data_IF_371050163552
#
_entry.id   IF_371050163552
#
_cell.length_a   1.000
_cell.length_b   1.000
_cell.length_c   1.000
_cell.angle_alpha   90.00
_cell.angle_beta   90.00
_cell.angle_gamma   90.00
#
_symmetry.space_group_name_H-M   'P 1'
#
loop_
_entity.id
_entity.type
_entity.pdbx_description
1 polymer ?
#
# COMPACT_ATOMS: atom_id res chain seq x y z
N UNK A 1 6.12 5.45 -21.83
CA UNK A 1 5.07 6.30 -21.34
C UNK A 1 4.65 5.07 -20.59
N UNK A 2 4.32 5.79 -19.08
CA UNK A 2 4.21 4.79 -18.23
C UNK A 2 2.85 4.44 -18.25
N UNK A 3 1.80 3.17 -18.06
CA UNK A 3 0.53 2.71 -18.46
C UNK A 3 -0.12 2.61 -16.96
N UNK A 4 -1.34 2.84 -16.83
CA UNK A 4 -2.08 3.25 -15.99
C UNK A 4 -3.10 1.78 -15.93
N UNK A 5 -3.12 1.41 -14.90
CA UNK A 5 -3.95 0.00 -14.93
C UNK A 5 -5.49 0.19 -15.15
N UNK A 6 -5.89 -1.10 -16.17
CA UNK A 6 -7.23 -0.89 -15.83
C UNK A 6 -8.47 -1.24 -14.92
N UNK A 7 -7.65 -2.31 -13.99
CA UNK A 7 -7.86 -2.71 -12.65
C UNK A 7 -6.94 -2.54 -11.98
N UNK A 8 -7.08 -2.44 -10.50
CA UNK A 8 -5.88 -2.52 -9.61
C UNK A 8 -5.46 -3.78 -9.14
N UNK A 9 -6.24 -4.82 -9.69
CA UNK A 9 -5.73 -6.16 -9.62
C UNK A 9 -4.44 -6.11 -10.39
N UNK A 10 -4.10 -5.66 -11.68
CA UNK A 10 -3.44 -5.92 -12.67
C UNK A 10 -1.95 -5.63 -12.24
N UNK A 11 -1.56 -4.65 -10.90
CA UNK A 11 -0.68 -4.13 -10.34
C UNK A 11 -0.04 -4.88 -9.17
N UNK A 12 -0.69 -5.84 -8.41
CA UNK A 12 -0.91 -6.62 -7.45
C UNK A 12 0.39 -7.41 -7.47
N UNK A 13 0.69 -8.04 -8.69
CA UNK A 13 1.65 -9.04 -8.64
C UNK A 13 3.20 -8.41 -8.51
N UNK A 14 3.46 -7.05 -9.70
CA UNK A 14 4.91 -6.41 -9.74
C UNK A 14 4.81 -5.87 -8.55
N UNK A 15 3.71 -5.27 -8.46
CA UNK A 15 4.24 -4.43 -7.20
C UNK A 15 5.01 -4.85 -5.78
N UNK A 16 4.42 -6.02 -5.61
CA UNK A 16 4.60 -7.00 -4.35
C UNK A 16 6.21 -7.02 -4.57
N UNK A 17 6.23 -7.95 -5.80
CA UNK A 17 7.56 -7.76 -6.17
C UNK A 17 8.76 -7.08 -5.66
N UNK A 18 8.24 -5.58 -6.22
CA UNK A 18 9.27 -4.97 -6.20
C UNK A 18 9.38 -4.34 -5.21
N UNK A 19 8.02 -4.37 -3.87
CA UNK A 19 8.67 -3.75 -2.69
C UNK A 19 9.36 -4.57 -2.13
N UNK A 20 8.87 -6.24 -1.96
CA UNK A 20 9.54 -7.13 -1.94
C UNK A 20 10.99 -6.98 -2.16
N UNK A 21 11.74 -6.63 -2.99
CA UNK A 21 12.90 -6.53 -3.50
C UNK A 21 13.70 -5.13 -2.62
N UNK A 22 12.65 -4.22 -2.09
CA UNK A 22 13.03 -3.23 -1.43
C UNK A 22 13.02 -3.36 0.33
N UNK A 23 11.97 -4.08 0.88
CA UNK A 23 11.94 -4.37 2.13
C UNK A 23 12.34 -5.86 2.51
N UNK A 24 11.93 -7.03 1.60
CA UNK A 24 12.45 -8.04 2.16
C UNK A 24 11.52 -8.95 3.19
N UNK A 25 11.54 -9.62 4.31
CA UNK A 25 11.17 -10.20 5.34
C UNK A 25 10.56 -9.17 6.06
N UNK A 26 11.34 -7.80 5.92
CA UNK A 26 10.90 -6.70 6.67
C UNK A 26 9.35 -6.20 6.03
N UNK A 27 8.86 -6.49 4.74
CA UNK A 27 7.50 -6.28 4.65
C UNK A 27 6.57 -7.11 5.19
N UNK A 28 5.83 -6.31 6.35
CA UNK A 28 4.66 -7.46 7.32
C UNK A 28 3.61 -7.98 6.27
N UNK A 29 3.09 -6.60 5.85
CA UNK A 29 1.94 -6.48 5.29
C UNK A 29 1.90 -5.26 3.90
N UNK A 30 1.02 -5.97 2.16
CA UNK A 30 0.74 -4.51 1.60
C UNK A 30 -0.89 -4.85 1.23
N UNK A 31 -1.50 -3.63 1.55
CA UNK A 31 -2.90 -3.76 1.80
C UNK A 31 -3.45 -2.71 0.89
N UNK A 32 -4.73 -2.78 -0.01
CA UNK A 32 -4.63 -2.20 -1.06
C UNK A 32 -5.91 -0.87 0.09
N UNK A 33 -6.10 0.02 -0.05
CA UNK A 33 -7.70 0.68 0.76
C UNK A 33 -7.83 2.00 -0.04
N UNK A 34 -9.42 2.49 0.31
CA UNK A 34 -9.91 3.30 -0.65
C UNK A 34 -10.59 2.76 -1.69
N UNK A 35 -10.83 3.79 -2.74
CA UNK A 35 -11.82 3.34 -3.72
C UNK A 35 -11.60 2.64 -4.61
N UNK A 36 -10.35 1.94 -4.93
CA UNK A 36 -9.73 1.17 -5.64
C UNK A 36 -10.04 -0.48 -5.02
N UNK A 37 -10.33 -0.75 -3.37
CA UNK A 37 -10.33 -1.39 -2.71
C UNK A 37 -12.14 -1.52 -2.87
N UNK A 38 -12.90 -0.74 -2.66
CA UNK A 38 -14.13 -0.96 -2.53
C UNK A 38 -15.16 -0.90 -4.03
N UNK A 39 -14.76 -1.63 -4.95
CA UNK A 39 -15.13 -1.61 -6.24
C UNK A 39 -15.06 -0.44 -7.22
N UNK A 40 -15.15 0.65 -6.84
CA UNK A 40 -14.95 2.17 -7.12
C UNK A 40 -13.81 2.98 -8.55
N UNK A 41 -12.89 2.17 -8.63
CA UNK A 41 -11.89 1.93 -9.41
C UNK A 41 -12.49 3.06 -10.48
N UNK A 42 -11.38 4.40 -11.30
CA UNK A 42 -12.15 4.41 -12.05
C UNK A 42 -10.47 4.63 -12.67
N UNK A 43 -10.01 4.04 -13.91
CA UNK A 43 -8.99 4.59 -14.51
C UNK A 43 -8.54 6.00 -15.03
N UNK A 44 -7.48 6.67 -14.54
CA UNK A 44 -6.80 7.94 -14.73
C UNK A 44 -7.69 8.70 -14.06
N UNK A 45 -8.63 8.48 -13.04
CA UNK A 45 -9.10 9.12 -12.37
C UNK A 45 -9.22 8.85 -10.38
N UNK A 46 -8.96 7.26 -10.43
CA UNK A 46 -8.70 6.91 -8.90
C UNK A 46 -7.54 6.86 -8.79
N UNK A 47 -6.62 7.01 -7.57
CA UNK A 47 -5.84 6.33 -7.38
C UNK A 47 -5.59 4.82 -6.40
N UNK A 48 -4.30 4.13 -6.65
CA UNK A 48 -4.54 3.30 -5.82
C UNK A 48 -3.38 2.88 -4.75
N UNK A 49 -4.49 3.22 -3.53
CA UNK A 49 -3.85 3.65 -2.22
C UNK A 49 -3.24 2.30 -1.38
N UNK A 50 -2.16 2.99 -0.88
CA UNK A 50 -1.19 1.64 -0.74
C UNK A 50 -1.70 2.12 0.86
N UNK A 51 -0.94 0.98 1.71
CA UNK A 51 -0.64 0.66 3.22
C UNK A 51 0.53 -0.87 3.27
N UNK A 52 1.61 0.26 3.88
CA UNK A 52 2.57 -1.10 3.83
C UNK A 52 3.15 -0.89 5.26
N UNK A 53 2.68 -2.45 5.74
CA UNK A 53 2.92 -2.19 7.45
C UNK A 53 4.33 -2.92 7.32
N UNK A 54 5.14 -2.43 7.96
CA UNK A 54 6.77 -2.93 8.17
C UNK A 54 7.02 -3.07 9.58
N UNK A 55 8.13 -4.03 9.97
CA UNK A 55 8.77 -4.04 11.06
C UNK A 55 9.74 -2.72 11.18
N UNK A 56 9.83 -2.48 12.72
CA UNK A 56 10.58 -1.46 12.51
C UNK A 56 11.82 -1.12 11.79
N UNK A 57 12.86 -2.14 11.84
CA UNK A 57 14.10 -2.48 10.78
C UNK A 57 13.18 -1.83 9.24
N UNK A 58 12.42 -2.49 9.02
CA UNK A 58 11.98 -1.91 7.66
C UNK A 58 11.80 -0.06 7.61
N UNK A 59 11.54 -0.03 8.28
CA UNK A 59 11.60 2.10 8.31
C UNK A 59 12.67 2.64 8.19
N UNK A 60 13.78 1.60 8.92
CA UNK A 60 15.45 2.34 7.96
C UNK A 60 15.64 1.99 6.83
N UNK A 61 14.96 1.20 6.05
CA UNK A 61 14.98 0.54 4.75
C UNK A 61 14.11 1.97 3.64
N UNK A 62 13.28 3.28 4.58
CA UNK A 62 12.22 3.68 3.33
C UNK A 62 12.75 4.59 2.56
N UNK A 63 14.53 4.51 2.43
CA UNK A 63 15.00 5.60 1.52
C UNK A 63 15.19 4.86 0.42
N UNK A 64 15.00 3.38 0.28
CA UNK A 64 15.95 2.75 -0.72
C UNK A 64 14.21 2.19 -1.28
N UNK A 65 13.34 2.68 -0.87
CA UNK A 65 12.10 2.64 -1.71
C UNK A 65 11.51 3.97 -2.41
N UNK A 66 12.70 4.69 -2.83
CA UNK A 66 12.00 5.94 -3.22
C UNK A 66 11.99 5.63 -4.30
N UNK A 67 12.87 4.94 -5.14
CA UNK A 67 12.57 4.88 -6.28
C UNK A 67 11.67 3.76 -7.61
N UNK A 68 11.16 2.74 -6.73
CA UNK A 68 10.48 2.36 -6.40
C UNK A 68 8.81 2.84 -6.21
N UNK A 69 8.50 3.54 -5.31
CA UNK A 69 7.62 4.55 -4.98
C UNK A 69 7.26 5.52 -6.08
N UNK A 70 8.18 5.90 -6.71
CA UNK A 70 8.60 7.09 -7.93
C UNK A 70 7.91 6.05 -9.46
N UNK A 71 8.60 5.09 -9.41
CA UNK A 71 8.19 4.45 -10.49
C UNK A 71 6.49 4.28 -10.46
N UNK A 72 6.52 3.53 -9.63
CA UNK A 72 4.58 3.03 -9.47
C UNK A 72 3.38 4.56 -9.54
N UNK A 73 4.23 5.42 -8.86
CA UNK A 73 3.50 6.81 -8.63
C UNK A 73 2.96 7.11 -10.23
N UNK A 74 3.97 7.05 -11.24
CA UNK A 74 3.70 7.15 -12.80
C UNK A 74 2.70 6.31 -13.09
N UNK A 75 2.34 5.18 -12.60
CA UNK A 75 1.17 4.36 -13.12
C UNK A 75 0.41 4.43 -12.29
N UNK A 76 -0.39 5.16 -11.32
CA UNK A 76 -1.59 5.67 -11.02
C UNK A 76 -1.10 5.00 -9.40
N UNK A 77 -0.41 4.58 -9.02
CA UNK A 77 -0.20 4.10 -7.58
C UNK A 77 0.17 5.42 -6.66
N UNK A 78 -0.57 5.49 -5.64
CA UNK A 78 -0.64 7.02 -4.93
C UNK A 78 0.69 6.32 -3.99
N UNK A 79 1.35 7.62 -3.58
CA UNK A 79 2.64 7.27 -1.97
C UNK A 79 1.91 6.82 -1.11
N UNK A 80 2.62 5.29 -1.03
CA UNK A 80 2.30 4.39 0.34
C UNK A 80 1.78 5.50 1.50
N UNK A 81 1.08 4.46 2.01
CA UNK A 81 1.33 5.01 3.71
C UNK A 81 1.72 3.88 4.29
N UNK A 82 2.73 4.78 5.11
CA UNK A 82 3.71 3.30 5.85
C UNK A 82 3.66 3.31 7.19
N UNK A 83 3.05 2.32 8.02
CA UNK A 83 3.43 2.06 9.25
C UNK A 83 3.86 0.78 9.96
N UNK A 84 4.00 0.58 11.35
CA UNK A 84 4.59 -1.01 11.99
C UNK A 84 2.50 -1.34 12.59
N UNK A 85 3.05 -2.24 12.98
CA UNK A 85 1.95 -2.93 13.85
C UNK A 85 1.79 -2.62 15.10
N UNK A 86 2.45 -2.22 15.84
CA UNK A 86 2.73 -1.95 16.85
C UNK A 86 1.79 0.13 16.39
N UNK A 87 2.33 0.94 16.21
CA UNK A 87 1.56 1.90 15.36
C UNK A 87 0.31 1.53 14.92
N UNK A 88 -0.34 0.93 14.31
CA UNK A 88 -1.66 0.76 14.23
C UNK A 88 -2.47 0.05 15.14
N UNK A 89 -2.02 -0.48 16.05
CA UNK A 89 -2.80 -0.91 17.43
C UNK A 89 -2.79 -0.02 18.51
N UNK A 90 -1.68 0.92 18.19
CA UNK A 90 -1.96 2.29 19.67
C UNK A 90 -2.90 3.31 18.57
N UNK A 91 -2.94 3.73 17.36
CA UNK A 91 -3.54 4.73 16.60
C UNK A 91 -5.75 4.37 16.64
N UNK A 92 -5.55 2.83 16.48
CA UNK A 92 -6.81 2.41 16.03
C UNK A 92 -7.95 3.09 17.44
N UNK A 93 -7.72 3.59 18.09
CA UNK A 93 -8.42 4.61 19.48
C UNK A 93 -8.19 5.92 19.24
N UNK A 94 -7.04 6.68 18.34
CA UNK A 94 -7.07 7.87 17.80
C UNK A 94 -7.20 8.49 16.78
N UNK A 95 -7.81 7.38 15.91
CA UNK A 95 -8.11 7.76 14.53
C UNK A 95 -9.33 6.96 14.23
N UNK A 96 -10.17 6.44 15.03
CA UNK A 96 -11.06 5.47 14.58
C UNK A 96 -11.77 5.49 13.66
N UNK A 97 -12.38 6.60 12.33
CA UNK A 97 -13.26 6.79 11.70
C UNK A 97 -12.24 6.81 10.34
N UNK A 98 -10.43 7.27 10.55
CA UNK A 98 -9.78 6.81 9.19
C UNK A 98 -9.75 5.10 8.72
N UNK A 99 -9.02 4.56 10.54
CA UNK A 99 -9.16 3.08 10.46
C UNK A 99 -10.05 2.04 10.08
N UNK A 100 -11.38 2.65 10.63
CA UNK A 100 -12.32 1.64 10.67
C UNK A 100 -12.66 1.87 9.00
N UNK A 101 -12.52 3.24 8.00
CA UNK A 101 -12.67 2.88 6.99
C UNK A 101 -11.90 1.92 6.36
N UNK A 102 -10.23 2.31 6.39
CA UNK A 102 -9.30 0.67 5.80
C UNK A 102 -9.71 -0.43 5.76
N UNK A 103 -10.12 -0.10 7.58
CA UNK A 103 -10.72 -1.98 7.80
C UNK A 103 -11.65 -2.69 6.90
N UNK A 104 -12.71 -1.78 6.75
CA UNK A 104 -14.15 -2.28 6.37
C UNK A 104 -13.90 -2.17 4.47
N UNK A 105 -12.79 -1.28 4.05
CA UNK A 105 -12.84 -1.56 2.56
C UNK A 105 -11.33 -1.79 2.06
N UNK A 106 -10.49 -2.60 2.44
CA UNK A 106 -9.77 -3.62 2.15
C UNK A 106 -9.47 -4.47 1.44
N UNK A 107 -8.34 -4.43 0.70
CA UNK A 107 -7.85 -6.06 -0.16
C UNK A 107 -6.15 -6.09 0.42
N UNK A 108 -6.05 -7.54 1.19
CA UNK A 108 -4.67 -8.17 1.43
C UNK A 108 -4.41 -8.24 0.25
N UNK A 109 -3.30 -7.56 -0.26
CA UNK A 109 -2.33 -8.21 -1.42
C UNK A 109 -1.12 -8.96 -1.04
N UNK A 110 -0.76 -8.81 -0.01
CA UNK A 110 0.69 -9.84 0.63
C UNK A 110 0.32 -9.75 2.29
N UNK A 111 1.04 -11.02 2.65
CA UNK A 111 1.28 -10.68 4.31
C UNK A 111 -0.01 -11.13 4.83
N UNK A 112 0.28 -10.31 6.50
CA UNK A 112 -0.75 -10.50 7.32
C UNK A 112 -1.72 -9.55 7.37
N UNK A 113 -2.91 -9.52 7.15
CA UNK A 113 -3.87 -9.15 7.25
C UNK A 113 -4.01 -8.06 9.45
#
# INVERSE_FOLDING_TARGET
MAKIPDKPQDVFVPLTQDYLKVFGRELVSLILYGSAAGGSYIKGKSDINLLLVLTPEGIDKLADAFATTKYWKKRGVAIPLIMTKAFINTSLDCYPIEFLNMRNNHILIYGEN
#
